data_IF_084244531495
#
_entry.id   IF_084244531495
#
_cell.length_a   1.000
_cell.length_b   1.000
_cell.length_c   1.000
_cell.angle_alpha   90.00
_cell.angle_beta   90.00
_cell.angle_gamma   90.00
#
_symmetry.space_group_name_H-M   'P 1'
#
loop_
_entity.id
_entity.type
_entity.pdbx_description
1 polymer ?
#
# COMPACT_ATOMS: atom_id res chain seq x y z
N UNK A 1 -57.01 30.32 17.88
CA UNK A 1 -56.49 29.14 17.83
C UNK A 1 -56.17 28.33 16.72
N UNK A 2 -55.23 27.71 16.04
CA UNK A 2 -54.35 26.75 15.72
C UNK A 2 -53.57 26.95 14.67
N UNK A 3 -52.33 27.05 14.75
CA UNK A 3 -51.11 27.45 13.94
C UNK A 3 -51.69 25.86 13.63
N UNK A 4 -51.35 25.53 12.18
CA UNK A 4 -51.17 24.38 11.85
C UNK A 4 -49.76 23.37 11.52
N UNK A 5 -49.66 22.67 12.75
CA UNK A 5 -48.28 22.21 13.39
C UNK A 5 -47.71 21.50 11.79
N UNK A 6 -46.62 22.27 11.36
CA UNK A 6 -45.77 20.87 9.84
C UNK A 6 -45.33 20.27 10.97
N UNK A 7 -45.81 18.70 10.75
CA UNK A 7 -45.05 17.90 11.11
C UNK A 7 -43.44 18.09 11.21
N UNK A 8 -42.55 18.31 12.30
CA UNK A 8 -41.23 18.05 12.11
C UNK A 8 -41.19 16.50 10.91
N UNK A 9 -41.30 16.86 9.63
CA UNK A 9 -40.61 16.07 8.50
C UNK A 9 -38.74 15.79 9.26
N UNK A 10 -38.74 14.97 10.44
CA UNK A 10 -37.55 14.21 10.72
C UNK A 10 -36.96 13.89 9.23
N UNK A 11 -36.16 14.46 8.63
CA UNK A 11 -35.21 14.03 7.51
C UNK A 11 -34.12 13.18 8.22
N UNK A 12 -34.74 11.96 8.44
CA UNK A 12 -33.59 11.05 9.06
C UNK A 12 -32.50 11.23 7.51
N UNK A 13 -31.28 12.12 7.60
CA UNK A 13 -29.98 12.27 7.48
C UNK A 13 -29.60 10.63 7.45
N UNK A 14 -29.85 9.76 6.40
CA UNK A 14 -29.00 8.74 6.76
C UNK A 14 -27.79 9.14 6.22
N UNK A 15 -26.78 9.21 6.96
CA UNK A 15 -25.50 9.56 6.88
C UNK A 15 -24.96 7.97 6.32
N UNK A 16 -25.19 7.98 4.94
CA UNK A 16 -24.87 6.58 4.78
C UNK A 16 -23.00 6.96 5.55
N UNK A 17 -22.44 6.32 6.13
CA UNK A 17 -20.97 5.90 6.53
C UNK A 17 -20.49 5.63 5.28
N UNK A 18 -19.57 5.77 4.20
CA UNK A 18 -19.55 5.14 2.99
C UNK A 18 -18.01 5.22 3.82
N UNK A 19 -17.31 4.04 3.87
CA UNK A 19 -16.49 3.60 4.00
C UNK A 19 -15.58 4.13 2.96
N UNK A 20 -14.90 5.25 3.48
CA UNK A 20 -13.72 5.81 2.24
C UNK A 20 -12.43 4.97 2.14
N UNK A 21 -12.52 4.03 1.22
CA UNK A 21 -11.04 3.34 1.42
C UNK A 21 -10.49 3.91 0.05
N UNK A 22 -9.08 4.09 0.67
CA UNK A 22 -7.57 4.02 0.29
C UNK A 22 -7.71 2.96 -1.73
N UNK A 23 -7.07 3.23 -2.08
CA UNK A 23 -6.79 2.61 -3.43
C UNK A 23 -5.93 3.22 -4.39
N UNK A 24 -4.82 1.93 -4.13
CA UNK A 24 -3.37 2.58 -5.57
C UNK A 24 -2.67 1.57 -5.50
N UNK A 25 -1.57 1.68 -6.47
CA UNK A 25 -0.80 0.60 -7.01
C UNK A 25 0.13 0.55 -7.35
N UNK A 26 1.31 0.31 -7.24
CA UNK A 26 2.85 0.79 -7.49
C UNK A 26 2.80 0.42 -9.09
N UNK A 27 3.20 1.29 -10.09
CA UNK A 27 2.92 0.65 -11.53
C UNK A 27 4.78 1.04 -11.96
N UNK A 28 5.53 1.84 -11.60
CA UNK A 28 6.86 2.19 -11.92
C UNK A 28 7.72 1.69 -10.87
N UNK A 29 8.85 0.67 -10.61
CA UNK A 29 8.59 -0.50 -11.42
C UNK A 29 7.07 -1.22 -11.02
N UNK A 30 6.74 -2.01 -11.96
CA UNK A 30 5.32 -2.69 -11.86
C UNK A 30 5.24 -3.54 -10.53
N UNK A 31 4.10 -3.54 -9.55
CA UNK A 31 4.29 -4.05 -8.62
C UNK A 31 3.91 -5.77 -9.31
N UNK A 32 4.66 -7.22 -8.55
CA UNK A 32 3.75 -8.18 -8.87
C UNK A 32 2.24 -8.39 -9.10
N UNK A 33 1.65 -7.87 -8.47
CA UNK A 33 0.05 -7.55 -9.06
C UNK A 33 -0.39 -6.87 -10.09
N UNK A 34 0.35 -5.91 -10.52
CA UNK A 34 0.32 -5.20 -11.62
C UNK A 34 0.92 -5.71 -12.88
N UNK A 35 1.83 -6.10 -12.81
CA UNK A 35 2.48 -6.68 -14.28
C UNK A 35 1.74 -6.95 -15.25
N UNK A 36 0.41 -7.53 -14.66
CA UNK A 36 -0.09 -8.25 -16.28
C UNK A 36 -0.83 -7.04 -17.10
N UNK A 37 -0.72 -5.82 -16.35
CA UNK A 37 -0.98 -4.62 -16.90
C UNK A 37 -0.25 -3.82 -17.93
N UNK A 38 1.16 -4.09 -17.88
CA UNK A 38 2.52 -3.85 -18.86
C UNK A 38 2.47 -4.94 -19.74
N UNK A 39 1.96 -6.01 -20.21
CA UNK A 39 2.47 -7.01 -21.05
C UNK A 39 2.99 -8.29 -20.17
N UNK A 40 3.76 -8.01 -19.01
CA UNK A 40 3.87 -9.41 -18.85
C UNK A 40 3.47 -10.74 -18.45
N UNK A 41 3.20 -11.92 -18.81
CA UNK A 41 2.49 -13.25 -18.79
C UNK A 41 2.15 -13.75 -17.42
N UNK A 42 2.11 -12.80 -16.56
CA UNK A 42 1.44 -12.99 -15.26
C UNK A 42 0.39 -12.49 -15.15
N UNK A 43 -0.60 -13.80 -14.10
CA UNK A 43 -1.70 -13.76 -13.82
C UNK A 43 -2.35 -12.21 -13.31
N UNK A 44 -3.57 -12.08 -13.97
CA UNK A 44 -4.35 -11.29 -13.74
C UNK A 44 -5.18 -10.73 -12.25
N UNK A 45 -4.50 -9.44 -11.73
CA UNK A 45 -5.24 -9.16 -10.61
C UNK A 45 -6.12 -8.46 -10.89
N UNK A 46 -7.38 -8.24 -10.83
CA UNK A 46 -8.12 -6.88 -11.40
C UNK A 46 -8.42 -5.93 -10.12
N UNK A 47 -7.92 -6.26 -8.98
CA UNK A 47 -7.78 -5.75 -7.75
C UNK A 47 -6.70 -4.94 -7.17
N UNK A 48 -5.76 -5.23 -7.94
CA UNK A 48 -4.42 -4.84 -7.83
C UNK A 48 -3.65 -3.28 -6.84
N UNK A 49 -4.80 -2.63 -7.01
CA UNK A 49 -4.50 -1.29 -6.16
C UNK A 49 -5.71 -1.07 -4.92
N UNK A 50 -5.78 -2.68 -4.56
CA UNK A 50 -6.78 -3.11 -3.26
C UNK A 50 -5.62 -3.75 -2.23
N UNK A 51 -4.04 -3.76 -2.04
CA UNK A 51 -3.08 -4.29 -1.69
C UNK A 51 -3.16 -3.68 0.07
N UNK A 52 -4.23 -3.46 0.65
CA UNK A 52 -4.71 -2.95 2.11
C UNK A 52 -4.39 -3.61 3.24
N UNK A 53 -3.77 -4.67 3.36
CA UNK A 53 -3.36 -5.99 4.50
C UNK A 53 -4.47 -6.16 5.03
N UNK A 54 -5.62 -6.37 4.24
CA UNK A 54 -6.69 -6.72 4.42
C UNK A 54 -7.73 -5.84 5.01
N UNK A 55 -7.34 -4.57 4.70
CA UNK A 55 -8.57 -3.15 5.10
C UNK A 55 -8.44 -3.12 6.26
N UNK A 56 -8.77 -1.81 6.41
CA UNK A 56 -8.35 -0.98 8.08
C UNK A 56 -8.76 -1.42 9.39
N UNK A 57 -9.30 -2.59 9.24
CA UNK A 57 -10.34 -3.22 10.28
C UNK A 57 -9.19 -4.33 10.74
N UNK A 58 -8.85 -5.09 9.89
CA UNK A 58 -8.43 -6.76 9.93
C UNK A 58 -7.14 -6.17 10.25
N UNK A 59 -6.38 -4.84 9.67
CA UNK A 59 -4.73 -4.19 10.24
C UNK A 59 -5.20 -3.92 11.27
N UNK A 60 -5.30 -2.88 11.75
CA UNK A 60 -5.30 -2.26 12.81
C UNK A 60 -6.19 -2.62 14.12
N UNK A 61 -7.36 -3.15 13.80
CA UNK A 61 -8.15 -3.85 14.82
C UNK A 61 -8.02 -5.43 15.21
N UNK A 62 -7.97 -5.72 14.37
CA UNK A 62 -7.58 -7.39 14.72
C UNK A 62 -5.95 -8.10 14.69
N UNK A 63 -5.24 -7.18 14.16
CA UNK A 63 -3.68 -7.27 13.91
C UNK A 63 -2.61 -6.83 14.73
N UNK A 64 -3.47 -6.06 15.34
CA UNK A 64 -2.24 -4.71 15.83
C UNK A 64 -1.69 -4.20 15.16
N UNK A 65 -2.21 -3.34 13.81
CA UNK A 65 -0.93 -2.90 12.86
C UNK A 65 -0.22 -3.57 12.18
N UNK A 66 -0.21 -5.08 12.37
CA UNK A 66 0.65 -5.91 10.94
C UNK A 66 0.03 -5.75 9.80
N UNK A 67 0.88 -6.17 8.76
CA UNK A 67 0.62 -6.06 7.37
C UNK A 67 1.31 -7.18 6.89
N UNK A 68 1.07 -8.06 5.86
CA UNK A 68 1.73 -8.65 4.77
C UNK A 68 3.15 -7.97 4.41
N UNK A 69 4.32 -8.49 4.16
CA UNK A 69 4.94 -7.52 3.49
C UNK A 69 5.23 -6.88 2.06
N UNK A 70 3.83 -7.90 1.41
CA UNK A 70 4.05 -7.49 -0.51
C UNK A 70 1.87 -6.94 -0.25
N UNK A 71 1.20 -6.66 0.77
CA UNK A 71 0.10 -6.08 0.98
C UNK A 71 -0.87 -7.15 1.04
N UNK A 72 -0.76 -8.45 1.39
CA UNK A 72 -1.54 -9.34 1.76
C UNK A 72 -2.26 -9.35 3.32
N UNK A 73 -2.94 -10.22 3.30
CA UNK A 73 -3.35 -9.55 4.92
C UNK A 73 -2.52 -10.56 5.88
N UNK A 74 -2.14 -10.19 7.49
CA UNK A 74 -1.59 -10.30 8.10
C UNK A 74 -1.81 -11.80 8.28
N UNK A 75 -0.87 -13.03 8.36
CA UNK A 75 -0.98 -14.35 8.50
C UNK A 75 -2.05 -14.92 7.70
N UNK A 76 -1.93 -14.98 6.36
CA UNK A 76 -2.38 -15.33 5.59
C UNK A 76 -2.05 -16.82 5.00
N UNK A 77 -2.25 -17.98 5.39
CA UNK A 77 -1.15 -19.39 5.04
C UNK A 77 -0.81 -19.25 3.82
N UNK A 78 -1.80 -18.54 2.67
CA UNK A 78 -1.01 -18.64 1.44
C UNK A 78 -1.13 -17.26 0.71
N UNK A 79 -0.23 -16.48 1.13
CA UNK A 79 0.07 -15.38 0.65
C UNK A 79 -0.18 -15.01 -0.74
N UNK A 80 -0.90 -14.25 -1.87
CA UNK A 80 -0.58 -14.49 -3.06
C UNK A 80 0.54 -13.62 -3.45
N UNK A 81 0.84 -12.40 -3.06
CA UNK A 81 1.98 -11.45 -3.28
C UNK A 81 3.52 -11.76 -3.03
N UNK A 82 3.74 -12.94 -1.68
CA UNK A 82 4.52 -13.05 -1.60
C UNK A 82 5.41 -14.35 -1.61
N UNK A 83 6.55 -14.85 -1.12
CA UNK A 83 7.35 -16.00 -2.01
C UNK A 83 6.49 -16.86 -1.87
N UNK A 84 6.02 -17.90 -3.64
CA UNK A 84 5.50 -18.88 -3.38
C UNK A 84 4.07 -18.99 -3.84
N UNK A 85 3.49 -17.50 -3.50
CA UNK A 85 2.58 -17.33 -4.11
C UNK A 85 2.23 -17.07 -5.31
N UNK A 86 0.71 -16.76 -5.83
CA UNK A 86 0.59 -16.37 -7.50
C UNK A 86 1.14 -15.84 -8.23
N UNK A 87 1.23 -14.41 -7.66
CA UNK A 87 2.10 -12.99 -8.67
C UNK A 87 3.27 -12.82 -7.81
N UNK A 88 4.40 -13.80 -7.13
CA UNK A 88 5.63 -13.64 -6.98
C UNK A 88 6.33 -14.70 -7.73
N UNK A 89 6.45 -14.27 -9.32
CA UNK A 89 6.90 -15.50 -10.10
C UNK A 89 8.45 -15.44 -10.50
N UNK A 90 9.47 -14.36 -9.80
CA UNK A 90 10.35 -13.82 -9.85
C UNK A 90 10.77 -12.61 -11.28
N UNK A 91 10.10 -12.63 -11.71
CA UNK A 91 10.43 -12.15 -13.23
C UNK A 91 10.60 -10.26 -12.79
N UNK A 92 11.97 -10.07 -13.63
CA UNK A 92 12.45 -8.97 -12.96
C UNK A 92 11.89 -7.87 -14.21
N UNK A 93 11.28 -7.06 -13.53
CA UNK A 93 10.94 -5.98 -13.78
C UNK A 93 11.66 -4.53 -14.52
N UNK A 94 12.26 -4.13 -14.22
CA UNK A 94 13.36 -3.31 -14.20
C UNK A 94 14.67 -4.04 -13.40
N UNK A 95 15.72 -3.11 -14.65
CA UNK A 95 16.73 -3.11 -14.23
C UNK A 95 17.51 -2.26 -13.66
N UNK A 96 18.24 -1.48 -12.55
CA UNK A 96 18.93 -0.14 -12.65
C UNK A 96 20.49 -0.42 -11.74
N UNK A 97 21.25 0.69 -12.45
CA UNK A 97 22.66 0.91 -11.65
C UNK A 97 22.79 1.10 -10.56
N UNK A 98 23.31 0.37 -9.45
CA UNK A 98 23.59 0.76 -8.20
C UNK A 98 24.27 2.83 -7.90
N UNK A 99 23.27 3.13 -6.87
CA UNK A 99 23.67 4.97 -7.14
C UNK A 99 22.40 5.35 -8.01
N UNK A 100 22.39 5.04 -8.85
CA UNK A 100 20.87 5.62 -10.20
C UNK A 100 19.78 5.93 -9.33
N UNK A 101 19.31 7.80 -9.75
CA UNK A 101 18.23 7.68 -9.19
C UNK A 101 17.42 6.93 -10.26
N UNK A 102 15.96 6.90 -9.31
CA UNK A 102 14.97 6.27 -10.41
C UNK A 102 13.80 7.13 -10.15
N UNK A 103 12.84 7.08 -11.70
CA UNK A 103 11.42 7.35 -11.55
C UNK A 103 10.74 6.08 -10.93
N UNK A 104 9.97 6.63 -10.01
CA UNK A 104 8.76 5.89 -9.40
C UNK A 104 7.67 6.28 -9.37
N UNK A 105 6.61 5.43 -9.84
CA UNK A 105 5.04 5.94 -9.89
C UNK A 105 4.04 5.55 -9.31
N UNK A 106 3.01 5.84 -8.29
CA UNK A 106 2.42 5.15 -7.73
C UNK A 106 1.18 4.93 -8.45
N UNK A 107 -0.13 5.01 -9.18
CA UNK A 107 -1.49 4.88 -9.22
C UNK A 107 -2.47 5.09 -8.65
N UNK A 108 -2.23 6.28 -8.00
CA UNK A 108 -3.87 6.34 -7.14
C UNK A 108 -4.69 6.06 -7.72
N UNK A 109 -5.80 5.41 -7.62
CA UNK A 109 -7.10 5.21 -8.22
C UNK A 109 -8.24 5.74 -7.22
N UNK A 110 -7.84 5.79 -5.80
CA UNK A 110 -8.71 6.70 -5.25
C UNK A 110 -8.11 7.07 -3.82
N UNK A 111 -7.87 9.04 -4.08
CA UNK A 111 -6.94 9.99 -2.78
C UNK A 111 -7.18 10.08 -1.97
N UNK A 112 -6.65 9.58 -1.15
CA UNK A 112 -6.83 9.57 0.69
C UNK A 112 -6.14 9.73 1.24
N UNK A 113 -5.35 11.02 0.91
CA UNK A 113 -3.91 11.46 1.66
C UNK A 113 -2.84 10.73 1.63
N UNK A 114 -1.91 10.90 2.56
CA UNK A 114 -0.96 9.60 2.92
C UNK A 114 0.37 9.98 1.90
N UNK A 115 1.54 9.43 3.07
CA UNK A 115 2.62 9.65 2.35
C UNK A 115 3.20 8.00 1.48
N UNK A 116 3.85 8.19 0.28
CA UNK A 116 4.42 6.87 0.21
C UNK A 116 6.00 7.02 0.96
N UNK A 117 6.46 5.62 1.00
CA UNK A 117 7.35 4.98 1.03
C UNK A 117 8.05 3.70 0.21
N UNK A 118 9.56 3.93 0.05
CA UNK A 118 10.50 3.29 -0.95
C UNK A 118 10.88 1.87 -0.08
N UNK A 119 11.06 0.82 -0.03
CA UNK A 119 12.05 0.41 0.82
C UNK A 119 12.72 -0.86 -0.33
N UNK A 120 14.07 -0.75 -0.14
CA UNK A 120 14.76 -2.39 -0.70
C UNK A 120 15.18 -3.07 -0.16
N UNK A 121 15.29 -4.56 -0.65
CA UNK A 121 16.09 -5.97 0.37
C UNK A 121 15.99 -6.68 -1.24
N UNK A 122 17.78 -6.74 -0.84
CA UNK A 122 18.73 -7.68 -1.98
C UNK A 122 18.12 -9.20 -0.93
N UNK A 123 17.38 -9.53 -2.42
CA UNK A 123 16.49 -10.47 -2.09
C UNK A 123 17.04 -11.56 -3.41
N UNK A 124 17.97 -12.33 -3.59
CA UNK A 124 18.74 -13.11 -4.97
C UNK A 124 17.62 -14.42 -4.89
N UNK A 125 16.97 -14.36 -4.14
CA UNK A 125 16.20 -15.81 -4.59
C UNK A 125 14.69 -15.40 -4.47
N UNK A 126 13.97 -15.49 -5.44
CA UNK A 126 12.27 -14.82 -5.44
C UNK A 126 11.38 -16.07 -4.24
N UNK A 127 12.19 -17.06 -4.29
CA UNK A 127 10.91 -18.40 -3.12
C UNK A 127 11.89 -18.04 -1.67
N UNK A 128 12.75 -16.87 -1.68
CA UNK A 128 12.65 -17.08 -0.05
C UNK A 128 11.81 -15.71 0.41
N UNK A 129 11.07 -15.63 1.26
CA UNK A 129 9.97 -14.67 2.08
C UNK A 129 11.24 -13.55 2.06
N UNK A 130 11.04 -12.13 1.32
CA UNK A 130 11.41 -11.19 1.95
C UNK A 130 11.03 -10.56 3.21
N UNK A 131 11.39 -9.95 3.94
CA UNK A 131 11.04 -9.40 5.60
C UNK A 131 10.84 -7.73 5.78
N UNK A 132 10.29 -7.32 6.95
CA UNK A 132 10.09 -6.28 6.93
C UNK A 132 11.72 -6.01 7.54
N UNK A 133 12.29 -6.38 8.36
CA UNK A 133 13.77 -6.87 8.82
C UNK A 133 14.65 -6.34 7.49
N UNK A 134 14.35 -6.98 6.63
CA UNK A 134 15.25 -6.52 5.41
C UNK A 134 14.87 -5.21 4.86
N UNK A 135 13.67 -4.91 4.93
CA UNK A 135 13.24 -3.92 3.45
C UNK A 135 13.70 -2.82 4.71
N UNK A 136 13.42 -2.58 5.87
CA UNK A 136 13.84 -1.06 6.62
C UNK A 136 15.06 -0.94 7.33
N UNK A 137 16.04 -2.09 6.65
CA UNK A 137 17.74 -1.25 6.44
C UNK A 137 17.86 -0.43 5.64
N UNK A 138 16.95 -0.17 4.75
CA UNK A 138 17.12 0.61 3.29
C UNK A 138 16.03 1.24 3.22
N UNK A 139 15.59 2.30 3.37
CA UNK A 139 14.65 3.22 3.63
C UNK A 139 15.14 3.90 2.23
N UNK A 140 14.07 3.92 1.07
CA UNK A 140 15.21 5.39 -0.05
C UNK A 140 14.55 6.32 0.09
N UNK A 141 15.46 7.30 0.28
CA UNK A 141 14.99 8.68 0.38
C UNK A 141 14.14 9.73 -1.30
N UNK A 142 13.34 9.85 -0.31
CA UNK A 142 12.04 10.58 -1.91
C UNK A 142 12.79 12.21 -2.31
N UNK A 143 12.96 12.67 -3.23
CA UNK A 143 13.56 13.59 -3.91
C UNK A 143 12.55 14.78 -3.12
N UNK A 144 11.37 14.85 -3.19
CA UNK A 144 9.90 15.56 -2.55
C UNK A 144 9.53 15.42 -1.56
N UNK A 145 9.85 14.63 -0.39
CA UNK A 145 9.78 14.24 0.80
C UNK A 145 8.18 13.80 1.42
N UNK A 146 7.98 13.76 2.52
CA UNK A 146 6.78 13.11 2.13
C UNK A 146 5.44 14.06 2.60
N UNK A 147 3.80 13.29 2.23
CA UNK A 147 2.38 13.70 2.58
C UNK A 147 2.19 13.37 3.86
N UNK A 148 1.22 13.78 4.29
CA UNK A 148 0.34 13.38 6.04
C UNK A 148 -0.87 12.65 5.53
N UNK A 149 -0.64 11.55 6.20
CA UNK A 149 -2.05 10.60 6.16
C UNK A 149 -3.79 11.40 6.23
N UNK A 150 -4.60 10.48 6.35
CA UNK A 150 -5.66 11.59 6.20
C UNK A 150 -7.32 10.89 7.11
N UNK A 151 -6.61 10.16 7.70
CA UNK A 151 -7.38 9.09 9.48
C UNK A 151 -7.58 10.12 10.38
N UNK A 152 -8.38 10.19 11.16
CA UNK A 152 -8.74 10.61 12.37
C UNK A 152 -7.81 9.94 13.56
N UNK A 153 -6.69 10.44 14.11
CA UNK A 153 -6.11 9.64 15.46
C UNK A 153 -5.69 10.71 16.39
N UNK A 154 -5.07 10.06 17.02
CA UNK A 154 -4.19 10.69 18.25
C UNK A 154 -2.32 10.98 17.99
N UNK A 155 -1.93 11.68 17.93
CA UNK A 155 -0.59 11.61 18.16
C UNK A 155 0.02 11.37 19.23
N UNK A 156 1.23 11.02 19.68
CA UNK A 156 2.27 10.57 20.83
C UNK A 156 1.95 12.09 22.21
N UNK A 157 1.32 12.77 21.37
CA UNK A 157 0.98 13.49 23.11
C UNK A 157 -0.64 13.54 23.32
N UNK A 158 -1.64 12.59 22.62
CA UNK A 158 -2.60 12.47 22.93
C UNK A 158 -3.63 13.75 22.07
N UNK A 159 -3.21 14.32 21.17
CA UNK A 159 -3.49 15.60 20.56
C UNK A 159 -4.38 14.52 19.56
N UNK A 160 -5.68 15.16 18.99
CA UNK A 160 -6.56 14.97 18.11
C UNK A 160 -5.75 15.05 16.93
N UNK A 161 -5.72 14.95 15.73
CA UNK A 161 -5.45 15.13 14.11
C UNK A 161 -5.59 14.32 12.98
N UNK A 162 -5.83 15.18 11.88
CA UNK A 162 -5.87 13.91 10.36
C UNK A 162 -4.66 13.67 10.54
N UNK A 163 -4.11 12.34 10.27
CA UNK A 163 -3.24 11.63 9.73
C UNK A 163 -2.31 11.11 10.87
N UNK A 164 -3.01 11.16 12.07
CA UNK A 164 -2.45 10.81 13.35
C UNK A 164 -2.80 9.49 14.11
N UNK A 165 -1.87 8.40 14.69
CA UNK A 165 -2.59 7.27 14.97
C UNK A 165 -2.47 6.46 13.76
N UNK A 166 -3.17 5.06 13.86
CA UNK A 166 -3.10 3.91 12.62
C UNK A 166 -3.70 4.06 11.83
N UNK A 167 -3.58 4.47 10.45
CA UNK A 167 -3.99 4.55 9.46
C UNK A 167 -3.94 3.46 8.51
N UNK A 168 -4.37 3.20 7.22
CA UNK A 168 -4.44 1.78 6.31
C UNK A 168 -3.42 2.06 5.81
N UNK A 169 -2.98 0.97 5.85
CA UNK A 169 -1.76 1.00 4.76
C UNK A 169 -1.80 -0.21 3.47
N UNK A 170 -1.42 0.19 2.58
CA UNK A 170 -1.21 -0.31 1.36
C UNK A 170 0.38 -0.52 0.93
N UNK A 171 0.20 -1.83 0.59
CA UNK A 171 2.02 -2.62 -0.26
C UNK A 171 1.61 -3.12 -1.61
N UNK A 172 3.26 -2.92 -2.15
CA UNK A 172 3.51 -3.53 -3.39
C UNK A 172 4.68 -4.10 -2.99
N UNK A 173 4.84 -5.37 -3.88
CA UNK A 173 6.38 -5.93 -3.91
C UNK A 173 6.54 -5.87 -5.16
N UNK A 174 7.65 -5.03 -5.86
CA UNK A 174 8.27 -5.30 -7.64
C UNK A 174 9.73 -6.04 -7.53
N UNK A 175 9.80 -7.24 -8.04
CA UNK A 175 11.19 -7.60 -8.30
C UNK A 175 11.90 -6.95 -9.65
N UNK A 176 13.18 -5.86 -8.64
CA UNK A 176 14.01 -5.60 -9.74
C UNK A 176 15.73 -6.54 -9.73
N UNK A 177 16.43 -6.21 -10.34
CA UNK A 177 17.77 -6.10 -10.58
C UNK A 177 18.65 -4.86 -10.38
N UNK A 178 19.38 -4.34 -9.56
CA UNK A 178 20.54 -4.03 -9.37
C UNK A 178 21.92 -4.46 -9.72
N UNK A 179 22.43 -3.76 -10.82
CA UNK A 179 23.42 -4.25 -11.33
C UNK A 179 24.67 -3.19 -10.92
N UNK A 180 26.28 -4.10 -10.54
CA UNK A 180 26.99 -2.74 -10.27
C UNK A 180 27.48 -1.78 -10.97
N UNK A 181 27.58 -0.41 -10.48
CA UNK A 181 28.08 0.64 -11.40
C UNK A 181 29.47 0.22 -12.21
N UNK A 182 29.23 0.15 -13.45
CA UNK A 182 30.28 -0.09 -14.32
C UNK A 182 31.78 0.69 -13.64
N UNK A 183 33.28 0.19 -14.11
CA UNK A 183 34.29 0.43 -13.38
C UNK A 183 34.98 1.33 -13.77
N UNK A 184 34.64 2.79 -13.72
CA UNK A 184 35.40 3.58 -15.22
C UNK A 184 37.03 3.35 -15.14
#
# INVERSE_FOLDING_TARGET
MRLASVPLVTLLLVVCAVEIRGHGRLRVPPSRTSMWRDGFGTPANYIDNQLSCGGAWYQNGLNGGKCGVCGDPWGKPNPESEAGGKYANGIITRTYTEGQEIETAVEVTAQHGGWFEFRICRNNDFRVPVTHKCLNRHLLPLADGPVPGNSWGRDEYGRSCIGCGPQEEFYGCADVAIVPLPAS
#
